data_IF_123094597188
#
_entry.id   IF_123094597188
#
_cell.length_a   1.000
_cell.length_b   1.000
_cell.length_c   1.000
_cell.angle_alpha   90.00
_cell.angle_beta   90.00
_cell.angle_gamma   90.00
#
_symmetry.space_group_name_H-M   'P 1'
#
loop_
_entity.id
_entity.type
_entity.pdbx_description
1 polymer ?
#
# COMPACT_ATOMS: atom_id res chain seq x y z
N UNK A 1 10.63 0.66 2.07
CA UNK A 1 11.72 0.11 0.62
C UNK A 1 11.09 -1.43 0.49
N UNK A 2 10.33 -2.20 0.35
CA UNK A 2 10.22 -3.71 0.09
C UNK A 2 10.04 -3.86 -1.50
N UNK A 3 9.21 -3.09 -2.42
CA UNK A 3 8.80 -3.72 -3.23
C UNK A 3 9.47 -4.05 -4.69
N UNK A 4 10.69 -3.47 -4.72
CA UNK A 4 11.38 -4.22 -5.77
C UNK A 4 12.11 -5.97 -5.39
N UNK A 5 11.82 -5.90 -4.13
CA UNK A 5 12.38 -7.58 -3.96
C UNK A 5 11.26 -8.24 -4.07
N UNK A 6 10.42 -8.04 -3.34
CA UNK A 6 8.97 -9.20 -3.69
C UNK A 6 8.46 -8.88 -4.86
N UNK A 7 8.40 -8.00 -5.90
CA UNK A 7 7.99 -7.98 -7.39
C UNK A 7 8.68 -9.15 -8.22
N UNK A 8 10.13 -8.89 -7.79
CA UNK A 8 11.45 -9.74 -8.89
C UNK A 8 10.96 -11.09 -8.57
N UNK A 9 10.44 -11.49 -6.93
CA UNK A 9 10.66 -12.66 -6.75
C UNK A 9 9.48 -13.18 -7.04
N UNK A 10 7.79 -12.77 -7.16
CA UNK A 10 6.71 -12.81 -7.59
C UNK A 10 7.15 -12.87 -9.06
N UNK A 11 7.56 -12.11 -9.44
CA UNK A 11 7.82 -12.90 -11.31
C UNK A 11 8.75 -14.04 -11.56
N UNK A 12 9.57 -14.09 -10.41
CA UNK A 12 10.62 -15.60 -11.04
C UNK A 12 10.01 -16.62 -10.26
N UNK A 13 8.75 -16.83 -9.35
CA UNK A 13 7.66 -17.63 -8.81
C UNK A 13 6.83 -17.59 -9.85
N UNK A 14 6.43 -16.90 -10.89
CA UNK A 14 5.12 -16.90 -11.40
C UNK A 14 3.80 -16.63 -10.55
N UNK A 15 4.14 -16.19 -9.65
CA UNK A 15 2.98 -15.58 -8.57
C UNK A 15 2.31 -14.50 -8.87
N UNK A 16 0.88 -14.27 -8.74
CA UNK A 16 0.31 -13.21 -9.14
C UNK A 16 0.53 -12.08 -7.76
N UNK A 17 1.26 -11.06 -7.86
CA UNK A 17 1.79 -9.85 -6.91
C UNK A 17 0.86 -8.45 -7.08
N UNK A 18 0.37 -8.02 -6.17
CA UNK A 18 -0.01 -6.53 -6.61
C UNK A 18 0.62 -5.69 -5.70
N UNK A 19 0.70 -4.61 -4.69
CA UNK A 19 1.64 -3.86 -4.04
C UNK A 19 0.84 -2.47 -4.22
N UNK A 20 -0.29 -2.05 -3.32
CA UNK A 20 -0.93 -0.84 -2.88
C UNK A 20 -0.02 -0.08 -1.87
N UNK A 21 0.24 1.55 -2.15
CA UNK A 21 0.81 2.56 -1.20
C UNK A 21 -0.28 3.43 -0.54
N UNK A 22 -0.35 3.56 0.68
CA UNK A 22 -0.78 5.15 0.74
C UNK A 22 0.39 5.56 1.59
N UNK A 23 0.88 7.06 1.48
CA UNK A 23 1.64 7.98 2.12
C UNK A 23 1.54 8.01 3.45
N UNK A 24 2.42 7.93 4.54
CA UNK A 24 2.26 7.96 5.85
C UNK A 24 2.73 9.63 6.10
N UNK A 25 3.47 10.51 5.01
CA UNK A 25 3.42 12.03 5.06
C UNK A 25 3.89 12.28 3.71
N UNK A 26 3.80 13.60 3.57
CA UNK A 26 3.96 14.18 2.02
C UNK A 26 5.89 14.78 2.53
N UNK A 27 6.50 14.36 1.49
CA UNK A 27 7.79 14.43 1.25
C UNK A 27 7.94 16.14 0.56
N UNK A 28 7.18 16.35 -0.50
CA UNK A 28 6.75 17.90 -1.25
C UNK A 28 6.93 19.15 -0.61
N UNK A 29 6.05 18.72 0.81
CA UNK A 29 5.57 19.54 1.37
C UNK A 29 6.76 20.61 2.50
N UNK A 30 7.07 21.69 2.42
CA UNK A 30 8.11 22.49 3.45
C UNK A 30 7.29 22.03 4.46
N UNK A 31 6.65 21.97 5.29
CA UNK A 31 5.81 21.79 6.66
C UNK A 31 5.51 20.50 6.67
N UNK A 32 6.04 19.83 7.58
CA UNK A 32 5.66 18.08 7.71
C UNK A 32 4.47 18.16 8.52
N UNK A 33 3.57 17.10 7.09
CA UNK A 33 2.44 16.70 7.54
C UNK A 33 2.33 15.22 7.80
N UNK A 34 2.04 14.49 9.15
CA UNK A 34 1.83 13.12 8.86
C UNK A 34 0.54 12.74 9.07
N UNK A 35 0.99 11.53 8.51
CA UNK A 35 -0.84 10.72 7.76
C UNK A 35 -0.48 9.56 8.20
N UNK A 36 -1.95 9.62 9.22
CA UNK A 36 -1.75 7.61 9.69
C UNK A 36 -0.49 6.88 9.96
N UNK A 37 0.51 7.79 10.54
CA UNK A 37 2.07 7.40 10.58
C UNK A 37 1.64 6.72 12.08
N UNK A 38 1.15 6.06 13.04
CA UNK A 38 1.05 5.94 14.16
C UNK A 38 0.04 4.65 13.84
N UNK A 39 0.21 3.56 14.55
CA UNK A 39 -0.63 2.17 14.29
C UNK A 39 -2.44 2.30 14.42
N UNK A 40 -2.43 2.92 15.63
CA UNK A 40 -3.69 3.79 15.81
C UNK A 40 -4.15 4.71 15.51
N UNK A 41 -3.73 5.61 14.40
CA UNK A 41 -3.49 6.50 13.95
C UNK A 41 -4.98 6.68 12.87
N UNK A 42 -6.54 6.92 12.61
CA UNK A 42 -7.11 7.19 11.44
C UNK A 42 -7.19 5.93 10.97
N UNK A 43 -7.93 4.49 11.93
CA UNK A 43 -7.70 3.66 11.98
C UNK A 43 -9.19 3.48 10.00
N UNK A 44 -10.02 4.45 10.36
CA UNK A 44 -10.85 4.37 9.52
C UNK A 44 -10.31 4.47 7.71
N UNK A 45 -9.43 5.47 7.70
CA UNK A 45 -8.86 5.36 6.60
C UNK A 45 -7.96 4.32 6.44
N UNK A 46 -7.92 3.40 7.06
CA UNK A 46 -6.70 2.67 6.88
C UNK A 46 -7.74 1.29 6.48
N UNK A 47 -8.66 1.04 7.78
CA UNK A 47 -9.77 0.03 6.84
C UNK A 47 -10.47 0.27 4.79
N UNK A 48 -10.63 1.76 5.16
CA UNK A 48 -10.86 1.98 3.45
C UNK A 48 -10.14 1.46 2.77
N UNK A 49 -9.03 1.87 2.64
CA UNK A 49 -7.29 1.70 2.11
C UNK A 49 -7.55 -0.14 1.69
N UNK A 50 -7.58 -0.73 3.19
CA UNK A 50 -7.55 -2.24 2.77
C UNK A 50 -8.74 -2.61 1.61
N UNK A 51 -10.15 -2.38 1.95
CA UNK A 51 -11.21 -2.86 1.26
C UNK A 51 -11.03 -2.37 -0.10
N UNK A 52 -10.47 -1.20 -0.57
CA UNK A 52 -9.94 -1.31 -1.96
C UNK A 52 -8.58 -1.78 -2.39
N UNK A 53 -7.93 -2.16 -1.87
CA UNK A 53 -6.59 -2.95 -2.17
C UNK A 53 -7.37 -4.60 -2.29
N UNK A 54 -7.93 -4.81 -1.32
CA UNK A 54 -8.57 -6.53 -1.24
C UNK A 54 -9.71 -6.40 -2.53
N UNK A 55 -10.70 -5.15 -2.80
CA UNK A 55 -11.29 -4.83 -3.98
C UNK A 55 -10.59 -4.88 -5.34
N UNK A 56 -9.28 -4.54 -5.95
CA UNK A 56 -8.67 -4.73 -6.77
C UNK A 56 -7.81 -6.10 -6.70
N UNK A 57 -7.37 -6.38 -6.14
CA UNK A 57 -7.05 -8.45 -5.94
C UNK A 57 -8.02 -9.06 -6.64
N UNK A 58 -9.14 -8.48 -6.60
CA UNK A 58 -10.39 -9.53 -6.66
C UNK A 58 -10.45 -9.22 -8.25
N UNK A 59 -10.38 -7.77 -8.46
CA UNK A 59 -10.52 -7.55 -10.06
C UNK A 59 -9.18 -7.67 -10.98
N UNK A 60 -8.26 -8.05 -10.56
CA UNK A 60 -6.86 -7.84 -11.27
C UNK A 60 -6.72 -9.55 -11.73
N UNK A 61 -6.67 -10.33 -10.66
CA UNK A 61 -6.69 -11.53 -10.64
C UNK A 61 -7.40 -12.45 -10.93
N UNK A 62 -9.12 -11.61 -11.43
CA UNK A 62 -10.40 -12.88 -11.78
C UNK A 62 -9.84 -13.78 -12.69
#
# INVERSE_FOLDING_TARGET
>A
MECSAITAFANFRKINHFQCFYSADNLDAEAWEPRTLANDADLETKDRIANIALSFAVELFR
#
